data_IF_169853833014
#
_entry.id   IF_169853833014
#
_cell.length_a   1.000
_cell.length_b   1.000
_cell.length_c   1.000
_cell.angle_alpha   90.00
_cell.angle_beta   90.00
_cell.angle_gamma   90.00
#
_symmetry.space_group_name_H-M   'P 1'
#
loop_
_entity.id
_entity.type
_entity.pdbx_description
1 polymer ?
#
# COMPACT_ATOMS: atom_id res chain seq x y z
N UNK A 1 -14.66 -17.83 5.26
CA UNK A 1 -13.59 -18.37 4.92
C UNK A 1 -11.98 -18.70 6.25
N UNK A 2 -11.75 -19.66 6.19
CA UNK A 2 -10.61 -19.72 6.79
C UNK A 2 -9.58 -19.19 6.30
N UNK A 3 -8.51 -18.44 6.59
CA UNK A 3 -7.42 -17.87 5.64
C UNK A 3 -6.43 -18.21 6.22
N UNK A 4 -6.28 -18.58 7.33
CA UNK A 4 -4.68 -19.39 8.02
C UNK A 4 -4.17 -18.13 8.80
N UNK A 5 -4.67 -17.39 8.98
CA UNK A 5 -4.13 -16.05 9.50
C UNK A 5 -4.66 -15.23 11.26
N UNK A 6 -5.02 -16.67 11.53
CA UNK A 6 -4.96 -16.13 13.53
C UNK A 6 -3.71 -16.06 13.42
N UNK A 7 -3.24 -15.31 14.68
CA UNK A 7 -2.20 -15.45 15.34
C UNK A 7 -0.83 -15.42 14.41
N UNK A 8 -0.99 -14.97 13.27
CA UNK A 8 -0.42 -14.39 12.39
C UNK A 8 0.33 -13.11 11.93
N UNK A 9 1.75 -12.59 12.60
CA UNK A 9 2.25 -11.48 12.73
C UNK A 9 2.12 -10.65 11.50
N UNK A 10 1.42 -9.41 11.25
CA UNK A 10 1.60 -8.87 10.32
C UNK A 10 2.34 -7.05 10.47
N UNK A 11 3.11 -6.53 9.78
CA UNK A 11 3.42 -5.49 10.04
C UNK A 11 2.99 -4.94 8.47
N UNK A 12 1.89 -3.69 8.76
CA UNK A 12 1.33 -2.88 7.55
C UNK A 12 2.20 -1.59 7.91
N UNK A 13 2.64 -1.24 6.89
CA UNK A 13 3.71 0.18 7.01
C UNK A 13 2.63 1.33 6.16
N UNK A 14 2.49 2.26 6.90
CA UNK A 14 1.86 3.59 6.28
C UNK A 14 0.47 3.29 6.56
N UNK A 15 -0.09 2.77 8.17
CA UNK A 15 -1.11 2.15 7.88
C UNK A 15 -1.81 3.38 8.87
N UNK A 16 -1.18 3.97 9.48
CA UNK A 16 -2.47 5.31 10.13
C UNK A 16 -3.86 5.85 9.57
N UNK A 17 -3.86 6.01 8.25
CA UNK A 17 -4.75 5.95 7.48
C UNK A 17 -5.38 5.13 6.58
N UNK A 18 -6.14 5.64 5.67
CA UNK A 18 -6.87 4.99 4.14
C UNK A 18 -6.42 3.94 4.17
N UNK A 19 -5.77 3.11 2.90
CA UNK A 19 -5.79 1.76 2.71
C UNK A 19 -4.68 0.73 3.52
N UNK A 20 -3.97 1.45 4.39
CA UNK A 20 -3.50 0.47 5.07
C UNK A 20 -3.97 0.41 6.49
N UNK A 21 -4.88 1.49 7.22
CA UNK A 21 -5.70 1.57 8.00
C UNK A 21 -6.46 0.32 7.80
N UNK A 22 -7.30 0.24 6.73
CA UNK A 22 -8.54 -0.72 6.72
C UNK A 22 -7.80 -1.95 6.10
N UNK A 23 -6.64 -2.18 5.67
CA UNK A 23 -5.78 -3.37 5.38
C UNK A 23 -5.34 -3.49 7.28
N UNK A 24 -4.89 -2.96 7.80
CA UNK A 24 -4.87 -3.45 9.50
C UNK A 24 -6.05 -3.72 9.71
N UNK A 25 -7.14 -3.15 9.94
CA UNK A 25 -8.40 -3.81 10.19
C UNK A 25 -9.14 -4.96 9.93
N UNK A 26 -8.57 -5.34 8.95
CA UNK A 26 -9.05 -6.46 7.94
C UNK A 26 -8.29 -7.87 8.31
N UNK A 27 -6.79 -7.77 8.69
CA UNK A 27 -5.71 -8.38 9.41
C UNK A 27 -6.50 -8.58 10.73
N UNK A 28 -6.76 -7.71 11.63
CA UNK A 28 -7.17 -8.00 12.94
C UNK A 28 -8.61 -8.83 13.16
N UNK A 29 -9.22 -8.56 12.41
CA UNK A 29 -10.79 -9.29 12.10
C UNK A 29 -10.44 -10.59 11.74
N UNK A 30 -9.03 -10.76 10.98
CA UNK A 30 -9.13 -12.36 10.82
C UNK A 30 -8.21 -12.65 11.83
N UNK A 31 -8.16 -12.02 12.66
CA UNK A 31 -7.88 -12.56 13.79
C UNK A 31 -6.25 -13.05 13.93
N UNK A 32 -5.48 -11.58 13.46
CA UNK A 32 -3.86 -11.61 13.40
C UNK A 32 -3.54 -10.96 14.14
N UNK A 33 -1.93 -10.71 14.98
CA UNK A 33 -1.65 -9.60 15.39
C UNK A 33 -1.31 -8.78 14.04
N UNK A 34 -1.29 -7.07 14.56
CA UNK A 34 -0.92 -6.61 13.55
C UNK A 34 -0.05 -5.11 14.26
N UNK A 35 1.11 -4.91 13.62
CA UNK A 35 1.90 -4.22 13.90
C UNK A 35 1.48 -2.94 13.20
N UNK A 36 1.08 -1.30 13.08
CA UNK A 36 0.38 -0.45 12.56
C UNK A 36 1.98 0.30 12.56
N UNK A 37 2.06 1.33 11.61
CA UNK A 37 3.05 2.10 11.37
C UNK A 37 2.53 3.65 10.76
N UNK A 38 3.29 4.69 11.19
CA UNK A 38 2.93 6.15 10.26
C UNK A 38 4.09 6.99 10.80
N UNK A 39 3.82 8.09 9.99
CA UNK A 39 5.59 9.25 10.63
C UNK A 39 5.01 9.89 11.91
N UNK A 40 3.85 9.97 12.47
CA UNK A 40 4.02 10.34 14.05
C UNK A 40 3.39 9.39 15.24
N UNK A 41 3.76 9.91 16.12
CA UNK A 41 3.28 9.27 17.50
C UNK A 41 1.90 9.52 17.35
N UNK A 42 1.42 10.92 16.93
CA UNK A 42 -0.07 10.61 17.51
C UNK A 42 -0.73 10.31 16.55
N UNK A 43 -0.30 9.78 15.34
CA UNK A 43 -0.90 9.17 13.96
C UNK A 43 -1.03 7.79 14.04
N UNK A 44 0.15 7.12 14.77
CA UNK A 44 0.12 5.51 15.36
C UNK A 44 -0.97 5.47 16.63
N UNK A 45 -0.75 6.40 17.77
CA UNK A 45 -1.81 6.32 18.72
C UNK A 45 -3.35 6.47 18.33
N UNK A 46 -3.78 7.23 17.74
CA UNK A 46 -4.52 7.27 17.55
C UNK A 46 -5.56 6.12 16.59
N UNK A 47 -4.58 5.31 15.73
CA UNK A 47 -4.60 3.98 14.81
C UNK A 47 -4.82 2.86 15.66
N UNK A 48 -3.70 2.80 16.69
CA UNK A 48 -4.11 1.46 17.48
C UNK A 48 -5.54 2.22 18.24
N UNK A 49 -5.47 2.83 19.34
CA UNK A 49 -6.66 3.10 19.81
C UNK A 49 -8.16 2.72 19.31
N UNK A 50 -7.93 3.29 18.04
CA UNK A 50 -9.27 2.79 17.21
C UNK A 50 -9.47 1.59 16.46
N UNK A 51 -8.30 0.23 17.13
CA UNK A 51 -8.47 -0.92 16.13
C UNK A 51 -8.35 -1.53 17.52
N UNK A 52 -8.02 -1.45 18.70
CA UNK A 52 -7.39 -2.13 20.17
C UNK A 52 -9.00 -3.09 20.48
N UNK A 53 -10.24 -2.72 20.04
CA UNK A 53 -11.41 -3.37 19.91
C UNK A 53 -11.23 -4.75 19.18
N UNK A 54 -10.42 -4.57 18.26
CA UNK A 54 -10.64 -6.04 17.07
C UNK A 54 -9.48 -7.17 17.52
N UNK A 55 -8.35 -6.71 17.65
CA UNK A 55 -7.81 -7.48 18.35
C UNK A 55 -6.04 -7.31 19.00
N UNK A 56 -5.47 -7.91 18.55
CA UNK A 56 -3.62 -8.01 19.55
C UNK A 56 -3.33 -6.46 18.14
N UNK A 57 -3.11 -5.37 18.34
CA UNK A 57 -2.42 -4.77 17.77
C UNK A 57 -1.54 -3.49 18.15
N UNK A 58 -0.50 -3.04 17.99
CA UNK A 58 0.55 -2.52 18.62
C UNK A 58 1.07 -1.39 17.37
N UNK A 59 1.96 -0.53 17.50
CA UNK A 59 2.62 0.14 16.61
C UNK A 59 3.79 1.07 17.23
N UNK A 60 4.58 1.83 16.09
CA UNK A 60 5.83 2.47 15.96
C UNK A 60 5.87 3.50 14.85
N UNK A 61 5.97 4.73 14.82
CA UNK A 61 6.22 5.80 14.25
C UNK A 61 7.78 6.04 13.77
N UNK A 62 7.87 6.21 12.75
CA UNK A 62 9.15 5.70 12.05
C UNK A 62 9.17 6.86 10.56
N UNK A 63 10.37 7.53 10.09
CA UNK A 63 10.11 7.71 8.77
C UNK A 63 10.85 7.04 8.09
N UNK A 64 10.14 6.39 6.68
CA UNK A 64 11.06 5.40 6.41
C UNK A 64 11.66 5.65 5.37
N UNK A 65 11.97 7.07 5.13
CA UNK A 65 13.49 7.92 4.10
C UNK A 65 14.48 7.95 4.87
N UNK A 66 14.82 7.60 6.44
CA UNK A 66 15.91 7.55 7.13
C UNK A 66 16.10 6.29 7.67
N UNK A 67 17.13 5.94 7.16
CA UNK A 67 17.26 4.25 7.16
C UNK A 67 17.56 3.91 9.08
N UNK A 68 18.29 4.67 9.52
CA UNK A 68 18.32 4.55 11.09
C UNK A 68 16.49 4.00 11.87
N UNK A 69 15.44 5.22 11.18
CA UNK A 69 14.50 5.04 11.79
C UNK A 69 13.46 3.67 10.79
N UNK A 70 14.41 3.67 9.90
CA UNK A 70 13.59 1.89 8.85
C UNK A 70 14.24 1.06 9.98
N UNK A 71 15.62 1.13 10.14
CA UNK A 71 15.90 -0.03 10.99
C UNK A 71 15.54 -0.47 12.53
N UNK A 72 15.09 1.07 13.24
CA UNK A 72 14.55 0.43 14.42
C UNK A 72 13.13 0.54 14.35
N UNK A 73 11.93 0.42 12.99
CA UNK A 73 10.82 -0.38 13.29
C UNK A 73 11.05 -1.10 12.97
N UNK A 74 12.22 -1.77 11.96
CA UNK A 74 12.46 -3.49 12.04
C UNK A 74 12.68 -4.18 12.87
N UNK A 75 13.41 -3.71 13.96
CA UNK A 75 14.05 -4.38 15.32
C UNK A 75 12.62 -4.08 16.44
N UNK A 76 11.93 -3.63 15.96
CA UNK A 76 10.86 -3.17 17.36
C UNK A 76 9.89 -4.49 16.70
N UNK A 77 10.18 -4.21 15.08
CA UNK A 77 8.40 -5.47 14.65
C UNK A 77 9.24 -6.92 15.00
N UNK A 78 10.67 -7.34 15.05
CA UNK A 78 11.42 -8.48 15.66
C UNK A 78 11.10 -8.98 16.63
N UNK A 79 10.79 -7.78 17.65
CA UNK A 79 10.94 -7.89 19.10
C UNK A 79 9.31 -8.38 18.96
N UNK A 80 8.35 -8.14 18.57
CA UNK A 80 7.06 -8.77 18.85
C UNK A 80 6.69 -10.89 17.99
N UNK A 81 7.98 -10.78 17.25
CA UNK A 81 8.08 -11.82 16.95
C UNK A 81 7.99 -12.03 15.32
N UNK A 82 8.49 -13.17 14.73
CA UNK A 82 8.66 -13.41 13.65
C UNK A 82 7.70 -12.72 12.97
N UNK A 83 7.58 -11.59 11.71
CA UNK A 83 6.78 -10.75 10.65
C UNK A 83 6.37 -12.33 9.62
N UNK A 84 4.84 -12.68 9.61
CA UNK A 84 5.26 -13.13 8.52
C UNK A 84 4.67 -12.62 7.75
N UNK A 85 3.74 -11.54 7.50
CA UNK A 85 3.44 -11.05 6.27
C UNK A 85 3.68 -9.63 6.53
N UNK A 86 4.65 -9.11 5.74
CA UNK A 86 4.93 -7.62 5.45
C UNK A 86 4.14 -7.04 4.20
N UNK A 87 3.38 -6.07 4.36
CA UNK A 87 2.36 -4.62 3.49
C UNK A 87 3.22 -3.66 3.57
N UNK A 88 4.27 -3.14 2.43
CA UNK A 88 4.84 -2.31 1.81
C UNK A 88 3.64 -1.23 1.19
N UNK A 89 2.87 -0.31 1.94
CA UNK A 89 2.10 0.30 1.65
C UNK A 89 2.20 1.64 1.53
N UNK A 90 3.60 2.29 2.35
CA UNK A 90 3.60 3.90 2.48
C UNK A 90 4.14 3.96 0.95
N UNK A 91 3.26 5.62 0.59
CA UNK A 91 3.67 5.89 -0.56
C UNK A 91 3.08 7.55 -0.68
N UNK A 92 3.17 8.46 -1.62
CA UNK A 92 3.12 9.94 -1.69
C UNK A 92 2.48 9.94 -3.22
N UNK A 93 1.47 10.60 -3.13
CA UNK A 93 1.37 11.18 -4.48
C UNK A 93 1.06 12.43 -4.89
N UNK A 94 0.88 13.32 -6.34
CA UNK A 94 0.47 14.29 -6.29
C UNK A 94 0.41 14.54 -8.01
N UNK A 95 -0.05 16.09 -8.25
CA UNK A 95 -0.14 16.53 -9.66
C UNK A 95 0.73 17.43 -9.77
N UNK A 96 1.78 17.50 -10.75
CA UNK A 96 2.82 17.76 -11.21
C UNK A 96 3.02 17.86 -12.44
N UNK A 97 3.22 19.13 -13.34
CA UNK A 97 3.60 19.03 -14.76
C UNK A 97 4.79 18.57 -15.36
N UNK A 98 5.36 17.82 -15.88
CA UNK A 98 6.37 16.93 -15.96
C UNK A 98 7.61 18.43 -16.27
N UNK A 99 7.51 19.29 -16.79
CA UNK A 99 8.22 20.41 -17.18
C UNK A 99 8.72 21.06 -15.83
N UNK A 100 7.91 21.02 -14.89
CA UNK A 100 8.19 21.57 -13.39
C UNK A 100 9.10 20.81 -12.34
N UNK A 101 9.10 19.12 -12.94
CA UNK A 101 9.61 18.23 -11.94
C UNK A 101 11.01 18.27 -12.09
N UNK A 102 11.51 18.74 -10.85
CA UNK A 102 13.04 18.77 -10.43
C UNK A 102 13.47 17.00 -10.24
N UNK A 103 14.84 16.99 -10.09
CA UNK A 103 15.55 15.76 -10.00
C UNK A 103 15.48 16.00 -8.37
N UNK A 104 15.00 16.61 -7.45
CA UNK A 104 14.80 16.16 -6.33
C UNK A 104 13.32 16.26 -5.94
N UNK A 105 12.39 16.51 -6.74
CA UNK A 105 11.31 15.81 -6.70
C UNK A 105 11.62 14.34 -7.39
N UNK A 106 12.02 13.92 -8.15
CA UNK A 106 12.28 12.09 -8.20
C UNK A 106 12.79 11.73 -7.34
N UNK A 107 14.19 12.10 -6.71
CA UNK A 107 14.55 11.87 -5.67
C UNK A 107 13.63 11.32 -4.51
N UNK A 108 12.80 12.62 -3.83
CA UNK A 108 11.76 12.07 -3.34
C UNK A 108 10.74 11.34 -3.25
N UNK A 109 10.26 11.20 -4.25
CA UNK A 109 9.31 10.34 -4.77
C UNK A 109 9.96 8.72 -5.16
N UNK A 110 11.32 8.62 -5.18
CA UNK A 110 11.39 7.88 -5.27
C UNK A 110 12.01 6.75 -3.96
N UNK A 111 12.71 7.64 -2.88
CA UNK A 111 13.08 7.61 -1.73
C UNK A 111 11.38 6.70 -0.71
N UNK A 112 10.69 7.87 -1.08
CA UNK A 112 9.44 7.58 -0.42
C UNK A 112 8.78 5.94 -0.61
N UNK A 113 8.71 6.24 -2.03
CA UNK A 113 7.70 5.34 -2.62
C UNK A 113 8.35 3.93 -2.91
N UNK A 114 9.44 3.60 -3.25
CA UNK A 114 10.24 2.35 -3.28
C UNK A 114 11.14 2.17 -2.58
N UNK A 115 12.06 3.09 -2.39
CA UNK A 115 13.31 2.69 -1.02
C UNK A 115 12.13 2.30 0.02
N UNK A 116 11.57 2.65 0.44
CA UNK A 116 10.75 2.65 2.09
C UNK A 116 10.55 1.25 2.22
N UNK A 117 9.70 0.51 1.27
CA UNK A 117 9.62 -0.81 0.65
C UNK A 117 10.49 -1.86 0.66
N UNK A 118 11.73 -1.20 -0.18
CA UNK A 118 12.65 -1.47 -0.32
C UNK A 118 13.97 -2.05 1.03
N UNK A 119 14.07 -0.76 2.05
CA UNK A 119 14.16 -1.13 3.66
C UNK A 119 13.68 -2.15 3.93
N UNK A 120 12.35 -2.23 4.55
CA UNK A 120 11.95 -3.12 5.49
C UNK A 120 11.98 -4.63 4.55
N UNK A 121 11.58 -4.91 2.93
CA UNK A 121 11.79 -6.11 2.54
C UNK A 121 13.15 -6.73 2.91
N UNK A 122 14.42 -5.85 2.70
CA UNK A 122 15.66 -6.32 2.67
C UNK A 122 15.74 -6.62 4.11
N UNK A 123 15.38 -6.48 5.30
CA UNK A 123 15.09 -7.03 6.87
C UNK A 123 14.65 -8.32 6.94
N UNK A 124 13.08 -8.26 5.88
CA UNK A 124 12.15 -9.52 6.42
C UNK A 124 12.50 -10.32 4.97
N UNK A 125 12.74 -10.08 4.18
CA UNK A 125 12.69 -10.97 3.03
C UNK A 125 13.87 -12.82 3.59
N UNK A 126 14.87 -11.86 3.88
CA UNK A 126 16.03 -12.50 4.03
C UNK A 126 15.50 -13.90 5.63
N UNK A 127 14.64 -13.58 6.37
CA UNK A 127 14.41 -13.91 8.00
C UNK A 127 12.68 -14.75 7.57
N UNK A 128 12.18 -14.39 6.55
CA UNK A 128 10.72 -15.37 5.62
C UNK A 128 11.57 -16.69 4.82
N UNK A 129 12.71 -16.23 4.04
CA UNK A 129 13.51 -17.37 3.33
C UNK A 129 14.20 -18.38 4.09
N UNK A 130 14.87 -17.91 5.37
CA UNK A 130 15.27 -18.47 6.29
C UNK A 130 14.11 -19.57 6.63
N UNK A 131 13.20 -19.10 7.27
CA UNK A 131 11.77 -19.83 7.83
C UNK A 131 11.10 -20.59 6.29
N UNK A 132 11.30 -20.52 5.36
CA UNK A 132 11.25 -20.99 4.07
C UNK A 132 9.44 -20.98 4.07
N UNK A 133 9.27 -19.74 4.68
CA UNK A 133 7.77 -19.26 4.59
C UNK A 133 7.38 -17.90 5.03
N UNK A 134 6.16 -17.13 4.35
CA UNK A 134 6.41 -15.76 4.34
C UNK A 134 5.76 -14.42 2.96
N UNK A 135 5.04 -13.52 3.45
CA UNK A 135 4.00 -13.06 2.61
C UNK A 135 5.02 -11.33 2.60
N UNK A 136 4.98 -10.96 0.90
CA UNK A 136 5.28 -9.55 1.10
C UNK A 136 3.93 -9.34 0.26
N UNK A 137 3.55 -8.13 0.45
CA UNK A 137 2.52 -7.28 -0.32
C UNK A 137 2.78 -5.90 -0.63
N UNK A 138 3.17 -5.58 -1.92
CA UNK A 138 3.56 -4.16 -2.10
C UNK A 138 2.93 -3.53 -2.78
N UNK A 139 2.50 -2.65 -2.22
CA UNK A 139 1.51 -1.03 -3.14
C UNK A 139 1.88 -0.65 -4.07
N UNK A 140 1.58 -1.09 -5.13
CA UNK A 140 1.74 -0.43 -6.91
C UNK A 140 0.42 0.71 -7.08
N UNK A 141 0.40 0.66 -7.91
CA UNK A 141 -1.32 1.43 -8.51
C UNK A 141 -1.72 0.79 -10.07
N UNK A 142 -2.66 1.44 -10.10
CA UNK A 142 -3.25 1.09 -12.07
C UNK A 142 -1.86 2.30 -12.46
N UNK A 143 -1.62 3.22 -11.79
CA UNK A 143 -1.00 4.15 -12.22
C UNK A 143 0.59 3.31 -12.93
N UNK A 144 0.80 2.58 -12.67
CA UNK A 144 2.05 1.59 -12.99
C UNK A 144 2.41 0.67 -14.31
N UNK A 145 0.81 0.63 -14.46
CA UNK A 145 0.12 0.01 -15.91
C UNK A 145 -0.17 0.85 -16.97
N UNK A 146 -1.11 1.62 -16.40
CA UNK A 146 -1.24 3.29 -17.35
C UNK A 146 -1.16 4.84 -16.68
N UNK A 147 0.23 4.72 -17.21
CA UNK A 147 1.00 5.74 -16.70
C UNK A 147 0.16 7.27 -16.61
N UNK A 148 -0.40 8.08 -15.49
CA UNK A 148 -1.06 9.27 -15.61
C UNK A 148 -0.26 10.70 -15.97
N UNK A 149 -0.23 11.35 -16.94
CA UNK A 149 0.43 12.42 -18.00
C UNK A 149 0.57 13.25 -16.66
N UNK A 150 -0.72 13.52 -15.77
CA UNK A 150 -0.13 14.39 -14.38
C UNK A 150 0.30 13.88 -13.83
N UNK A 151 0.87 13.05 -13.32
CA UNK A 151 1.61 12.23 -12.03
C UNK A 151 2.81 11.30 -13.00
N UNK A 152 3.54 11.74 -14.02
CA UNK A 152 4.80 11.07 -14.46
C UNK A 152 5.75 10.41 -13.34
N UNK A 153 6.28 10.87 -12.50
CA UNK A 153 6.91 10.87 -11.26
C UNK A 153 6.53 9.85 -10.71
N UNK A 154 5.14 9.81 -10.20
CA UNK A 154 4.24 8.42 -9.27
C UNK A 154 3.82 7.41 -10.00
N UNK A 155 3.90 7.36 -11.13
CA UNK A 155 3.43 6.26 -12.10
C UNK A 155 4.94 6.01 -12.53
N UNK A 156 6.09 6.16 -12.59
CA UNK A 156 7.10 5.68 -12.73
C UNK A 156 7.53 4.76 -11.32
N UNK A 157 7.45 5.31 -10.14
CA UNK A 157 7.60 4.87 -8.93
C UNK A 157 6.76 3.18 -8.26
N UNK A 158 5.50 3.48 -9.38
CA UNK A 158 4.31 3.15 -8.86
C UNK A 158 4.99 1.33 -10.13
N UNK A 159 5.81 1.97 -11.27
CA UNK A 159 5.90 0.69 -12.02
C UNK A 159 7.06 -0.03 -11.80
N UNK A 160 8.34 0.67 -10.80
CA UNK A 160 9.17 0.52 -9.85
C UNK A 160 8.97 -0.98 -9.02
N UNK A 161 7.57 -0.19 -8.80
CA UNK A 161 7.42 -1.43 -7.75
C UNK A 161 7.30 -2.88 -8.13
N UNK A 162 6.51 -2.93 -9.31
CA UNK A 162 6.06 -3.87 -10.00
C UNK A 162 7.50 -4.58 -10.24
N UNK A 163 8.54 -4.00 -11.23
CA UNK A 163 9.80 -4.80 -11.34
C UNK A 163 10.36 -5.29 -9.85
N UNK A 164 10.28 -4.28 -9.04
CA UNK A 164 10.96 -5.18 -7.27
C UNK A 164 10.46 -5.95 -6.53
N UNK A 165 8.85 -6.28 -6.79
CA UNK A 165 8.27 -7.44 -6.43
C UNK A 165 8.47 -8.76 -7.41
N UNK A 166 8.47 -8.59 -8.62
CA UNK A 166 9.22 -9.92 -9.55
C UNK A 166 10.18 -10.05 -9.37
N UNK A 167 11.08 -9.09 -9.17
CA UNK A 167 12.57 -9.61 -8.33
C UNK A 167 12.52 -10.30 -7.36
N UNK A 168 12.10 -9.89 -6.33
CA UNK A 168 12.09 -10.58 -5.22
C UNK A 168 11.08 -11.65 -5.08
N UNK A 169 10.26 -11.69 -5.86
CA UNK A 169 9.54 -12.94 -6.56
C UNK A 169 10.57 -14.11 -6.47
N UNK A 170 11.56 -13.73 -7.11
CA UNK A 170 12.53 -14.87 -8.10
C UNK A 170 12.97 -15.34 -7.24
N UNK A 171 13.88 -14.44 -6.01
CA UNK A 171 14.35 -15.22 -4.82
C UNK A 171 13.26 -16.12 -4.16
N UNK A 172 12.39 -16.26 -4.37
CA UNK A 172 11.65 -17.28 -3.42
C UNK A 172 11.69 -18.28 -3.91
N UNK A 173 11.78 -18.97 -5.09
CA UNK A 173 11.80 -20.38 -5.82
C UNK A 173 12.52 -21.42 -5.36
N UNK A 174 11.66 -22.86 -5.01
CA UNK A 174 11.38 -23.66 -4.02
C UNK A 174 11.42 -23.19 -2.53
N UNK A 175 10.59 -22.14 -2.17
CA UNK A 175 9.76 -21.88 -0.88
C UNK A 175 8.37 -21.73 -0.66
N UNK A 176 7.40 -21.38 0.39
CA UNK A 176 6.54 -21.09 0.51
C UNK A 176 6.65 -19.39 0.74
N UNK A 177 8.30 -18.94 0.63
CA UNK A 177 7.64 -17.22 0.85
C UNK A 177 6.84 -17.08 -0.59
N UNK A 178 6.18 -15.74 -0.63
CA UNK A 178 5.62 -15.17 -1.65
C UNK A 178 5.69 -14.02 -1.67
N UNK A 179 6.02 -12.90 -2.58
CA UNK A 179 5.98 -11.67 -2.76
C UNK A 179 5.42 -11.14 -4.06
N UNK A 180 3.59 -10.23 -3.89
CA UNK A 180 2.79 -9.69 -4.99
C UNK A 180 3.03 -8.41 -4.65
N UNK A 181 2.21 -8.17 -5.59
CA UNK A 181 1.92 -6.66 -5.90
C UNK A 181 0.55 -6.43 -5.79
N UNK A 182 -0.13 -5.09 -5.48
CA UNK A 182 -2.13 -4.66 -5.57
C UNK A 182 -1.67 -3.58 -6.16
N UNK A 183 -2.55 -3.33 -7.17
CA UNK A 183 -2.64 -2.02 -8.11
C UNK A 183 -4.05 -1.22 -7.85
N UNK A 184 -3.81 -0.58 -6.86
CA UNK A 184 -5.76 -0.18 -6.74
C UNK A 184 -5.80 1.11 -7.67
N UNK A 185 -6.92 0.97 -8.13
CA UNK A 185 -7.53 2.25 -9.04
C UNK A 185 -7.62 3.81 -7.50
N UNK A 186 -7.86 4.69 -8.12
CA UNK A 186 -8.86 5.91 -7.53
C UNK A 186 -9.76 5.09 -6.31
N UNK A 187 -8.97 5.57 -5.45
CA UNK A 187 -9.56 4.90 -4.32
C UNK A 187 -9.64 6.37 -3.36
N UNK A 188 -11.19 6.23 -2.32
CA UNK A 188 -11.67 7.14 -1.45
C UNK A 188 -11.05 6.96 -0.31
N UNK A 189 -9.96 7.59 0.14
CA UNK A 189 -9.30 8.01 1.24
C UNK A 189 -9.10 9.52 1.84
N UNK A 190 -8.74 9.07 3.16
CA UNK A 190 -8.82 11.17 3.48
C UNK A 190 -8.19 11.99 2.85
N UNK A 191 -7.03 11.35 2.38
CA UNK A 191 -5.79 11.98 1.57
C UNK A 191 -6.83 12.76 -0.15
N UNK A 192 -7.47 11.33 -0.50
CA UNK A 192 -8.16 12.11 -1.88
C UNK A 192 -9.59 12.43 -1.53
N UNK A 193 -10.23 12.48 -0.30
CA UNK A 193 -11.32 13.35 -0.14
C UNK A 193 -10.73 14.63 0.09
N UNK A 194 -9.63 15.42 0.63
CA UNK A 194 -9.06 16.56 1.01
C UNK A 194 -8.96 17.18 -0.32
N UNK A 195 -8.06 16.02 -1.12
CA UNK A 195 -7.96 16.71 -2.46
C UNK A 195 -8.87 17.24 -3.60
N UNK A 196 -10.19 16.49 -3.60
CA UNK A 196 -11.38 16.76 -3.83
C UNK A 196 -12.25 18.38 -3.20
N UNK A 197 -12.17 17.67 -2.02
CA UNK A 197 -12.83 19.28 -0.99
C UNK A 197 -12.12 20.58 -1.79
N UNK A 198 -10.71 20.49 -1.75
CA UNK A 198 -9.92 21.44 -2.55
C UNK A 198 -10.32 22.05 -3.64
N UNK A 199 -10.44 20.97 -4.53
CA UNK A 199 -11.05 21.18 -6.23
C UNK A 199 -11.81 21.90 -5.79
N UNK A 200 -13.48 21.41 -4.94
CA UNK A 200 -14.13 21.77 -5.08
C UNK A 200 -14.34 23.14 -4.58
N UNK A 201 -14.40 23.41 -3.51
CA UNK A 201 -13.59 24.60 -3.32
C UNK A 201 -12.95 25.77 -4.29
N UNK A 202 -12.17 25.59 -4.66
CA UNK A 202 -11.03 26.15 -5.81
C UNK A 202 -12.35 26.48 -7.20
N UNK A 203 -13.21 25.70 -7.63
CA UNK A 203 -14.27 25.74 -8.62
C UNK A 203 -15.09 26.41 -8.29
N UNK A 204 -15.97 26.34 -6.92
CA UNK A 204 -16.83 26.67 -6.38
C UNK A 204 -18.06 25.71 -6.62
N UNK A 205 -17.87 24.38 -7.13
CA UNK A 205 -18.35 23.50 -6.97
C UNK A 205 -19.00 22.70 -6.02
N UNK A 206 -20.25 21.61 -6.05
CA UNK A 206 -20.08 20.74 -4.96
C UNK A 206 -19.11 19.50 -5.38
N UNK A 207 -19.19 18.65 -4.17
CA UNK A 207 -18.10 17.52 -4.19
C UNK A 207 -18.37 16.66 -5.11
N UNK A 208 -19.86 16.13 -4.92
CA UNK A 208 -20.73 14.85 -5.98
C UNK A 208 -20.14 16.00 -7.32
N UNK A 209 -20.63 16.83 -7.77
CA UNK A 209 -20.48 17.19 -8.98
C UNK A 209 -18.96 17.16 -9.37
N UNK A 210 -17.82 17.41 -9.05
CA UNK A 210 -16.24 17.12 -8.67
C UNK A 210 -16.41 15.77 -9.11
N UNK A 211 -16.63 14.75 -8.26
CA UNK A 211 -16.51 13.05 -7.95
C UNK A 211 -16.93 13.02 -9.73
N UNK A 212 -18.33 13.32 -10.22
CA UNK A 212 -18.87 12.82 -11.01
C UNK A 212 -18.32 12.92 -12.27
N UNK A 213 -18.00 14.27 -12.22
CA UNK A 213 -16.85 15.01 -13.78
C UNK A 213 -15.61 13.92 -13.62
N UNK A 214 -15.28 13.85 -11.99
CA UNK A 214 -14.13 12.88 -12.49
C UNK A 214 -13.95 11.66 -13.39
N UNK A 215 -15.34 11.10 -12.92
CA UNK A 215 -15.62 9.71 -13.88
C UNK A 215 -16.06 9.89 -15.11
N UNK A 216 -16.84 10.92 -15.42
CA UNK A 216 -17.00 11.37 -16.99
C UNK A 216 -16.05 11.75 -17.65
N UNK A 217 -14.70 12.45 -17.08
CA UNK A 217 -13.77 13.42 -18.18
C UNK A 217 -12.38 12.50 -17.63
N UNK A 218 -11.76 12.45 -16.93
CA UNK A 218 -10.62 11.98 -15.96
C UNK A 218 -10.28 10.43 -16.17
N UNK A 219 -11.09 10.24 -15.40
CA UNK A 219 -11.56 8.26 -15.88
C UNK A 219 -12.60 7.95 -16.36
N UNK A 220 -12.96 7.82 -17.71
CA UNK A 220 -14.08 7.61 -18.56
C UNK A 220 -14.31 6.07 -18.56
N UNK A 221 -13.08 5.43 -18.32
CA UNK A 221 -12.86 3.54 -18.97
C UNK A 221 -12.96 3.21 -17.66
N UNK A 222 -13.35 3.65 -16.04
CA UNK A 222 -14.03 2.94 -15.32
C UNK A 222 -15.09 2.17 -15.40
N UNK A 223 -15.46 0.79 -15.12
CA UNK A 223 -16.70 0.02 -15.55
C UNK A 223 -17.13 0.12 -14.31
N UNK A 224 -16.47 0.64 -12.86
CA UNK A 224 -17.71 0.65 -11.76
C UNK A 224 -17.98 2.02 -11.40
N UNK A 225 -17.47 3.39 -12.43
CA UNK A 225 -17.51 4.98 -12.32
C UNK A 225 -18.12 4.98 -10.85
N UNK A 226 -16.93 4.77 -9.97
CA UNK A 226 -16.77 5.11 -8.67
C UNK A 226 -15.45 4.92 -8.16
N UNK A 227 -15.29 5.57 -7.01
CA UNK A 227 -13.83 5.31 -6.35
C UNK A 227 -13.89 4.03 -5.73
N UNK A 228 -13.06 3.16 -5.31
CA UNK A 228 -12.65 2.31 -4.79
C UNK A 228 -12.89 2.27 -3.34
N UNK A 229 -13.44 1.78 -2.45
CA UNK A 229 -13.42 1.61 -1.19
C UNK A 229 -12.19 1.37 -0.30
N UNK A 230 -11.24 1.81 0.30
CA UNK A 230 -9.91 1.08 1.36
C UNK A 230 -10.50 -0.02 1.85
N UNK A 231 -11.76 -0.53 2.07
CA UNK A 231 -11.91 -1.95 2.46
C UNK A 231 -12.05 -3.21 1.39
N UNK A 232 -12.48 -2.70 0.12
CA UNK A 232 -12.27 -3.02 -0.88
C UNK A 232 -10.62 -3.76 -1.24
N UNK A 233 -9.85 -2.49 -0.77
CA UNK A 233 -8.65 -2.82 -1.77
C UNK A 233 -7.85 -4.17 -0.42
N UNK A 234 -8.02 -3.67 0.90
CA UNK A 234 -7.89 -4.35 2.15
C UNK A 234 -7.81 -5.72 1.83
N UNK A 235 -9.23 -6.10 1.54
CA UNK A 235 -9.98 -7.29 1.43
C UNK A 235 -9.21 -8.42 0.52
N UNK A 236 -8.91 -7.64 -0.79
CA UNK A 236 -8.09 -8.26 -1.20
C UNK A 236 -6.19 -8.36 -1.20
N UNK A 237 -6.14 -7.49 -0.44
CA UNK A 237 -4.17 -7.27 0.08
C UNK A 237 -4.42 -8.71 1.26
N UNK A 238 -5.27 -8.51 1.57
CA UNK A 238 -5.86 -9.72 2.82
C UNK A 238 -5.74 -10.78 2.25
N UNK A 239 -6.33 -11.12 1.22
CA UNK A 239 -6.84 -12.81 0.33
C UNK A 239 -5.36 -13.20 -0.24
N UNK A 240 -4.83 -12.20 -1.33
CA UNK A 240 -3.49 -12.50 -1.95
C UNK A 240 -1.89 -12.94 -0.77
N UNK A 241 -2.39 -12.30 0.68
CA UNK A 241 -1.79 -12.46 1.39
C UNK A 241 -1.49 -14.21 2.15
N UNK A 242 -2.37 -14.46 2.00
CA UNK A 242 -3.17 -15.60 2.42
C UNK A 242 -3.11 -16.54 1.44
N UNK A 243 -2.80 -16.63 -0.07
CA UNK A 243 -2.96 -17.37 -1.32
C UNK A 243 -1.75 -18.04 -1.13
N UNK A 244 -1.51 -19.63 -1.45
CA UNK A 244 -0.44 -20.39 -1.23
C UNK A 244 0.16 -20.45 -3.16
N UNK A 245 -0.74 -20.18 -3.96
CA UNK A 245 -0.52 -20.30 -5.32
C UNK A 245 0.00 -18.96 -6.12
N UNK A 246 -0.37 -17.71 -5.40
CA UNK A 246 0.30 -16.62 -6.13
C UNK A 246 1.64 -15.94 -5.55
N UNK A 247 2.10 -15.90 -6.63
CA UNK A 247 3.82 -15.42 -6.39
C UNK A 247 4.14 -14.78 -7.46
N UNK A 248 4.96 -13.48 -7.60
CA UNK A 248 5.29 -12.88 -8.12
C UNK A 248 3.93 -12.01 -9.18
N UNK A 249 2.95 -12.03 -8.94
CA UNK A 249 1.93 -11.16 -9.84
C UNK A 249 1.40 -9.88 -9.09
N UNK A 250 0.83 -9.15 -10.17
CA UNK A 250 0.57 -7.89 -10.33
C UNK A 250 -1.39 -7.95 -9.92
N UNK A 251 -1.96 -8.29 -8.91
CA UNK A 251 -3.40 -7.95 -8.90
C UNK A 251 -3.88 -6.76 -8.88
N UNK A 252 -5.01 -6.43 -9.73
CA UNK A 252 -5.86 -5.21 -10.12
C UNK A 252 -6.46 -5.32 -9.49
N UNK A 253 -7.17 -4.33 -8.74
CA UNK A 253 -8.40 -4.08 -8.07
C UNK A 253 -8.92 -2.29 -8.09
N UNK A 254 -8.74 -1.97 -9.70
CA UNK A 254 -8.97 -0.99 -10.14
C UNK A 254 -10.59 -0.15 -10.24
N UNK A 255 -11.11 -1.14 -10.63
CA UNK A 255 -12.53 -0.73 -11.33
C UNK A 255 -13.14 -0.83 -12.51
N UNK A 256 -11.59 -1.43 -13.61
CA UNK A 256 -11.89 -1.94 -14.51
C UNK A 256 -11.34 -0.80 -15.67
N UNK A 257 -10.67 0.21 -15.00
CA UNK A 257 -9.93 1.64 -15.67
C UNK A 257 -9.19 0.87 -16.83
N UNK A 258 -8.19 -0.06 -16.03
CA UNK A 258 -7.33 -0.71 -17.50
C UNK A 258 -7.71 -1.87 -18.01
N UNK A 259 -7.87 -1.17 -19.97
CA UNK A 259 -8.51 -2.32 -20.70
C UNK A 259 -7.78 -3.39 -20.92
N UNK A 260 -6.01 -3.32 -20.47
CA UNK A 260 -5.76 -4.45 -21.46
C UNK A 260 -6.15 -6.21 -20.34
N UNK A 261 -6.21 -7.23 -21.05
CA UNK A 261 -6.41 -8.43 -20.62
C UNK A 261 -5.46 -9.12 -19.96
N UNK A 262 -3.82 -8.25 -19.61
CA UNK A 262 -2.78 -8.86 -19.22
C UNK A 262 -2.21 -7.88 -18.79
#
# INVERSE_FOLDING_TARGET
MDLGLKDKLVLVTGSGSGIGKATAKVYLQEGARVIVHGLTETEVSACVDDLATLGDVTGMAADLTNTTESSALAEFAQMQGDVDVLVNNVGIFSVKPFEDLTDDDWMHYFNINVLSAVRMSRVFLPAMLKRGIGSIINMASEAAVKPLPQMVHYSVTKTAMLGLTRGMAELTKGTQVRVNSVLPGPTWTEGVEAYFDGLAAQKGESLDTIVDNYFKSDEPTSLIQRFVQPDEVARMIVTISASTASNGSAHRIEGGIIRNIL
#
